data_IF_827699437646
#
_entry.id   IF_827699437646
#
_cell.length_a   1.000
_cell.length_b   1.000
_cell.length_c   1.000
_cell.angle_alpha   90.00
_cell.angle_beta   90.00
_cell.angle_gamma   90.00
#
_symmetry.space_group_name_H-M   'P 1'
#
loop_
_entity.id
_entity.type
_entity.pdbx_description
1 polymer ?
#
# COMPACT_ATOMS: atom_id res chain seq x y z
N UNK A 1 -78.69 -75.66 -5.31
CA UNK A 1 -77.71 -74.47 -5.34
C UNK A 1 -76.38 -74.54 -6.08
N UNK A 2 -75.91 -73.47 -7.44
CA UNK A 2 -74.63 -73.05 -7.31
C UNK A 2 -73.43 -72.35 -6.39
N UNK A 3 -72.28 -72.52 -6.37
CA UNK A 3 -71.79 -71.90 -5.58
C UNK A 3 -71.80 -70.32 -6.03
N UNK A 4 -71.64 -69.41 -4.64
CA UNK A 4 -71.60 -68.03 -5.18
C UNK A 4 -69.95 -67.65 -6.32
N UNK A 5 -70.12 -67.09 -6.81
CA UNK A 5 -68.82 -66.25 -7.74
C UNK A 5 -67.36 -65.37 -6.77
N UNK A 6 -66.50 -66.01 -6.66
CA UNK A 6 -65.39 -65.65 -5.77
C UNK A 6 -65.07 -64.15 -6.12
N UNK A 7 -64.61 -62.90 -5.49
CA UNK A 7 -64.60 -61.79 -5.48
C UNK A 7 -63.50 -61.50 -6.75
N UNK A 8 -63.63 -60.27 -7.24
CA UNK A 8 -61.98 -59.94 -8.63
C UNK A 8 -61.02 -59.35 -7.46
N UNK A 9 -59.75 -59.69 -7.81
CA UNK A 9 -58.86 -59.10 -7.47
C UNK A 9 -58.51 -57.90 -7.11
N UNK A 10 -57.70 -57.32 -6.11
CA UNK A 10 -57.25 -55.56 -6.05
C UNK A 10 -56.53 -54.84 -7.53
N UNK A 11 -56.85 -53.86 -7.48
CA UNK A 11 -56.38 -52.72 -8.63
C UNK A 11 -54.45 -52.62 -8.51
N UNK A 12 -54.08 -52.80 -8.89
CA UNK A 12 -52.44 -53.04 -8.89
C UNK A 12 -51.78 -50.92 -7.89
N UNK A 13 -50.64 -50.67 -7.60
CA UNK A 13 -50.62 -49.88 -6.76
C UNK A 13 -50.23 -48.65 -8.05
N UNK A 14 -50.39 -47.30 -7.59
CA UNK A 14 -49.94 -46.37 -8.51
C UNK A 14 -48.20 -45.64 -8.28
N UNK A 15 -47.68 -45.35 -9.89
CA UNK A 15 -46.59 -45.62 -10.21
C UNK A 15 -45.72 -44.08 -9.25
N UNK A 16 -44.85 -44.13 -8.77
CA UNK A 16 -44.15 -42.63 -8.20
C UNK A 16 -44.00 -41.87 -9.10
N UNK A 17 -43.54 -40.62 -8.25
CA UNK A 17 -43.41 -38.91 -8.75
C UNK A 17 -42.71 -38.88 -9.57
N UNK A 18 -41.97 -38.44 -10.39
CA UNK A 18 -40.65 -38.09 -11.22
C UNK A 18 -40.15 -36.85 -10.38
N UNK A 19 -38.57 -36.45 -10.17
CA UNK A 19 -37.97 -35.75 -9.48
C UNK A 19 -37.98 -34.75 -10.04
N UNK A 20 -37.61 -33.00 -9.13
CA UNK A 20 -37.88 -31.95 -9.56
C UNK A 20 -36.54 -31.38 -9.86
N UNK A 21 -36.06 -30.92 -10.93
CA UNK A 21 -35.14 -30.35 -11.62
C UNK A 21 -34.20 -29.41 -10.67
N UNK A 22 -32.70 -28.92 -10.94
CA UNK A 22 -31.99 -28.84 -9.68
C UNK A 22 -32.03 -26.85 -10.69
N UNK A 23 -31.62 -25.64 -9.93
CA UNK A 23 -31.87 -25.08 -10.40
C UNK A 23 -30.19 -24.01 -11.16
N UNK A 24 -29.70 -23.82 -12.29
CA UNK A 24 -28.74 -23.34 -12.50
C UNK A 24 -28.24 -22.32 -12.04
N UNK A 25 -26.52 -22.26 -11.60
CA UNK A 25 -25.99 -21.04 -11.24
C UNK A 25 -26.16 -20.29 -12.10
N UNK A 26 -26.01 -18.46 -11.15
CA UNK A 26 -26.04 -17.52 -12.16
C UNK A 26 -24.73 -17.26 -12.09
N UNK A 27 -23.99 -16.63 -13.08
CA UNK A 27 -22.86 -15.86 -13.56
C UNK A 27 -22.69 -14.39 -12.34
N UNK A 28 -21.38 -14.45 -11.63
CA UNK A 28 -21.34 -12.52 -11.09
C UNK A 28 -20.85 -11.79 -12.34
N UNK A 29 -20.94 -11.00 -12.82
CA UNK A 29 -20.27 -9.54 -13.42
C UNK A 29 -19.30 -9.30 -12.83
N UNK A 30 -17.92 -8.93 -13.66
CA UNK A 30 -16.70 -8.41 -13.57
C UNK A 30 -16.69 -7.54 -12.90
N UNK A 31 -15.54 -6.99 -11.97
CA UNK A 31 -15.61 -5.48 -11.22
C UNK A 31 -14.93 -4.61 -12.94
N UNK A 32 -14.88 -3.14 -12.76
CA UNK A 32 -14.34 -2.18 -13.88
C UNK A 32 -13.24 -2.15 -13.33
N UNK A 33 -12.18 -2.00 -14.93
CA UNK A 33 -10.48 -1.36 -14.51
C UNK A 33 -10.09 -0.38 -13.80
N UNK A 34 -9.53 -0.27 -13.19
CA UNK A 34 -8.79 1.14 -12.43
C UNK A 34 -8.32 2.08 -13.40
N UNK A 35 -8.58 3.21 -13.58
CA UNK A 35 -8.34 4.51 -14.09
C UNK A 35 -6.93 5.40 -13.93
N UNK A 36 -5.93 5.47 -14.36
CA UNK A 36 -4.68 6.29 -14.02
C UNK A 36 -5.10 7.48 -13.75
N UNK A 37 -4.63 7.90 -12.84
CA UNK A 37 -4.42 9.28 -11.84
C UNK A 37 -3.39 10.22 -12.43
N UNK A 38 -3.46 11.31 -12.12
CA UNK A 38 -1.91 12.13 -12.70
C UNK A 38 -1.61 12.57 -11.71
N UNK A 39 0.14 12.10 -11.45
CA UNK A 39 0.78 12.43 -10.39
C UNK A 39 1.30 13.76 -10.23
N UNK A 40 1.56 14.56 -9.17
CA UNK A 40 2.00 15.86 -9.25
C UNK A 40 3.84 16.08 -9.65
N UNK A 41 4.24 16.34 -10.67
CA UNK A 41 5.54 16.64 -10.25
C UNK A 41 6.34 17.22 -9.56
N UNK A 42 6.62 16.86 -8.46
CA UNK A 42 7.32 17.71 -7.39
C UNK A 42 8.28 18.72 -8.05
N UNK A 43 8.97 19.96 -7.84
CA UNK A 43 9.84 20.72 -8.13
C UNK A 43 10.91 20.77 -7.14
N UNK A 44 12.40 20.59 -7.64
CA UNK A 44 13.13 20.92 -7.18
C UNK A 44 12.86 22.32 -6.42
N UNK A 45 13.80 22.53 -4.67
CA UNK A 45 14.19 23.62 -4.00
C UNK A 45 15.06 24.46 -4.88
N UNK A 46 14.65 25.98 -5.08
CA UNK A 46 16.37 26.68 -6.02
C UNK A 46 16.51 27.28 -5.17
N UNK A 47 17.08 26.71 -3.86
CA UNK A 47 17.73 27.27 -2.70
C UNK A 47 19.29 27.24 -2.66
N UNK A 48 19.89 28.14 -2.40
CA UNK A 48 21.31 28.74 -2.63
C UNK A 48 21.97 27.60 -1.33
N UNK A 49 22.92 26.92 -2.24
CA UNK A 49 23.59 25.62 -0.89
C UNK A 49 23.89 26.55 -0.22
N UNK A 50 24.20 25.83 1.24
CA UNK A 50 25.60 26.41 2.30
C UNK A 50 26.81 26.35 1.09
N UNK A 51 28.10 27.67 1.86
CA UNK A 51 29.32 27.25 1.29
C UNK A 51 29.81 26.29 1.64
N UNK A 52 30.10 25.18 0.52
CA UNK A 52 30.88 23.73 0.95
C UNK A 52 32.35 24.11 0.96
N UNK A 53 32.95 25.38 1.23
CA UNK A 53 34.26 25.42 1.82
C UNK A 53 34.17 25.83 3.55
N UNK A 54 35.58 25.76 3.49
CA UNK A 54 35.83 26.30 5.56
C UNK A 54 35.45 27.40 5.20
N UNK A 55 34.76 27.74 6.93
CA UNK A 55 34.37 29.08 7.22
C UNK A 55 35.45 30.04 7.13
N UNK A 56 35.01 30.81 6.68
CA UNK A 56 35.70 32.54 5.96
C UNK A 56 36.19 32.62 7.38
N UNK A 57 35.82 32.56 8.67
CA UNK A 57 36.04 32.95 9.93
C UNK A 57 37.19 31.89 10.56
N UNK A 58 37.06 30.22 10.24
CA UNK A 58 37.83 29.71 10.60
C UNK A 58 39.35 29.63 9.77
N UNK A 59 39.08 30.29 8.16
CA UNK A 59 40.30 30.27 7.45
C UNK A 59 41.32 31.13 8.02
N UNK A 60 40.46 32.25 8.22
CA UNK A 60 40.78 33.50 8.55
C UNK A 60 41.71 33.25 10.31
N UNK A 61 40.77 32.44 11.24
CA UNK A 61 41.99 32.23 12.57
C UNK A 61 42.78 31.11 12.51
N UNK A 62 43.17 29.72 10.91
CA UNK A 62 43.94 29.26 11.26
C UNK A 62 45.66 30.02 9.90
N UNK A 63 44.99 30.80 9.19
CA UNK A 63 46.24 32.21 9.00
C UNK A 63 46.70 33.10 9.63
N UNK A 64 45.99 33.67 10.97
CA UNK A 64 46.36 34.90 11.50
C UNK A 64 46.27 34.30 12.90
N UNK A 65 45.36 33.55 13.61
CA UNK A 65 45.96 33.78 15.25
C UNK A 65 47.05 32.82 15.91
N UNK A 66 48.13 32.23 14.71
CA UNK A 66 49.13 31.79 15.66
C UNK A 66 50.14 33.45 15.41
N UNK A 67 50.15 34.44 14.79
CA UNK A 67 50.48 35.42 15.09
C UNK A 67 50.66 36.59 16.01
N UNK A 68 49.14 36.50 15.81
CA UNK A 68 47.88 37.36 17.45
C UNK A 68 48.39 36.58 18.27
N UNK A 69 48.26 35.46 18.51
CA UNK A 69 48.18 34.37 19.92
C UNK A 69 49.67 35.20 20.29
N UNK A 70 51.09 34.86 19.37
CA UNK A 70 52.72 34.38 19.25
C UNK A 70 52.66 36.21 20.06
N UNK A 71 52.42 37.16 19.40
CA UNK A 71 51.86 38.41 20.00
C UNK A 71 51.78 38.58 21.12
N UNK A 72 50.43 38.09 21.87
CA UNK A 72 49.58 38.19 22.98
C UNK A 72 50.78 37.77 24.23
N UNK A 73 51.70 36.22 23.71
CA UNK A 73 52.13 35.89 24.83
C UNK A 73 53.37 36.83 25.04
N UNK A 74 54.08 37.41 23.93
CA UNK A 74 54.97 38.16 24.21
C UNK A 74 55.35 39.57 24.62
N UNK A 75 53.72 40.11 24.72
CA UNK A 75 53.09 41.13 25.01
C UNK A 75 52.85 41.29 26.32
N UNK A 76 54.53 42.08 27.14
CA UNK A 76 54.33 42.38 28.53
C UNK A 76 53.05 42.24 29.34
N UNK A 77 52.14 41.52 30.03
CA UNK A 77 51.29 41.94 31.13
C UNK A 77 51.68 43.09 31.99
N UNK A 78 52.81 44.19 31.87
CA UNK A 78 53.67 45.10 32.68
C UNK A 78 53.25 46.41 31.97
N UNK A 79 52.18 46.96 32.46
CA UNK A 79 52.24 48.12 33.65
C UNK A 79 51.07 48.64 34.30
#
# INVERSE_FOLDING_TARGET
PPPAPAPPPPPPPAPKPSPTPKPSPYARPKPPSPTPVAIPVYRQATRKEPHNGPSLVSLTLLVTAPAVFAAAVLRPRSR
#
